data_IF_182877867761
#
_entry.id   IF_182877867761
#
_cell.length_a   1.000
_cell.length_b   1.000
_cell.length_c   1.000
_cell.angle_alpha   90.00
_cell.angle_beta   90.00
_cell.angle_gamma   90.00
#
_symmetry.space_group_name_H-M   'P 1'
#
loop_
_entity.id
_entity.type
_entity.pdbx_description
1 polymer ?
#
# COMPACT_ATOMS: atom_id res chain seq x y z
N UNK A 1 -7.32 0.86 10.66
CA UNK A 1 -6.34 1.69 8.88
C UNK A 1 -7.13 2.93 8.78
N UNK A 2 -8.49 3.10 8.37
CA UNK A 2 -9.57 4.34 7.72
C UNK A 2 -9.06 5.30 9.43
N UNK A 3 -9.10 4.91 10.17
CA UNK A 3 -9.28 5.68 11.39
C UNK A 3 -7.48 6.70 11.14
N UNK A 4 -6.69 6.09 10.70
CA UNK A 4 -5.50 6.22 10.88
C UNK A 4 -5.22 7.39 9.61
N UNK A 5 -6.20 7.11 8.40
CA UNK A 5 -6.01 8.09 6.76
C UNK A 5 -6.92 9.11 7.58
N UNK A 6 -8.17 9.21 8.43
CA UNK A 6 -8.97 9.88 8.69
C UNK A 6 -8.57 11.33 9.78
N UNK A 7 -7.62 10.56 10.43
CA UNK A 7 -6.63 12.01 11.33
C UNK A 7 -5.19 12.92 10.85
N UNK A 8 -5.11 12.23 9.37
CA UNK A 8 -3.35 13.04 8.84
C UNK A 8 -3.90 13.26 7.55
N UNK A 9 -5.11 14.08 7.03
CA UNK A 9 -5.44 14.52 5.82
C UNK A 9 -4.32 15.80 5.16
N UNK A 10 -4.43 17.15 5.91
CA UNK A 10 -3.44 17.88 5.10
C UNK A 10 -1.89 17.12 4.80
N UNK A 11 -1.25 16.20 5.28
CA UNK A 11 -0.05 15.22 5.05
C UNK A 11 -0.26 14.52 4.42
N UNK A 12 -1.06 14.31 3.28
CA UNK A 12 -1.10 12.96 2.65
C UNK A 12 -0.94 13.79 1.37
N UNK A 13 -1.70 15.08 0.71
CA UNK A 13 -1.45 15.37 -0.63
C UNK A 13 0.16 15.19 -1.49
N UNK A 14 -0.38 15.16 -2.75
CA UNK A 14 1.04 15.12 -3.26
C UNK A 14 1.75 14.20 -2.88
N UNK A 15 1.75 12.88 -2.46
CA UNK A 15 2.15 11.87 -1.54
C UNK A 15 1.92 10.72 -2.56
N UNK A 16 2.94 10.05 -3.16
CA UNK A 16 2.43 8.37 -3.74
C UNK A 16 2.27 7.55 -2.67
N UNK A 17 1.31 6.27 -2.94
CA UNK A 17 0.83 5.25 -2.18
C UNK A 17 0.60 3.78 -2.81
N UNK A 18 1.64 2.83 -2.42
CA UNK A 18 1.55 1.56 -2.60
C UNK A 18 0.45 1.05 -1.23
N UNK A 19 0.15 -0.35 -1.98
CA UNK A 19 -0.69 -1.00 -0.88
C UNK A 19 0.08 -2.74 -0.56
N UNK A 20 0.05 -2.96 0.24
CA UNK A 20 0.27 -4.23 0.85
C UNK A 20 -0.72 -4.59 2.14
N UNK A 21 -1.81 -6.08 1.09
CA UNK A 21 -3.00 -6.36 2.01
C UNK A 21 -2.76 -7.84 2.23
N UNK A 22 -3.91 -8.51 2.95
CA UNK A 22 -3.38 -9.75 3.34
C UNK A 22 -4.95 -10.08 3.86
N UNK A 23 -5.39 -10.86 3.72
CA UNK A 23 -6.86 -11.62 4.17
C UNK A 23 -7.01 -13.07 3.30
N UNK A 24 -8.01 -13.54 3.47
CA UNK A 24 -8.33 -14.87 3.28
C UNK A 24 -8.35 -15.00 1.23
N UNK A 25 -8.81 -13.58 0.98
CA UNK A 25 -7.96 -13.32 -0.04
C UNK A 25 -7.17 -12.17 -0.90
N UNK A 26 -6.31 -11.99 0.09
CA UNK A 26 -5.27 -11.38 -0.29
C UNK A 26 -5.84 -9.37 -0.05
N UNK A 27 -6.86 -9.70 0.85
CA UNK A 27 -7.53 -8.17 1.07
C UNK A 27 -7.84 -7.19 -0.26
N UNK A 28 -7.96 -7.97 -1.26
CA UNK A 28 -7.95 -6.77 -2.44
C UNK A 28 -9.14 -5.96 -2.35
N UNK A 29 -10.25 -6.39 -1.59
CA UNK A 29 -11.43 -5.18 -1.90
C UNK A 29 -11.06 -4.50 -0.93
N UNK A 30 -10.60 -4.54 0.31
CA UNK A 30 -10.21 -3.56 1.58
C UNK A 30 -9.27 -2.67 0.73
N UNK A 31 -8.38 -3.14 -0.27
CA UNK A 31 -7.71 -2.07 -0.90
C UNK A 31 -8.35 -1.14 -1.87
N UNK A 32 -8.90 -2.13 -2.75
CA UNK A 32 -9.66 -1.23 -3.61
C UNK A 32 -10.55 0.20 -2.99
N UNK A 33 -11.48 -0.44 -1.88
CA UNK A 33 -12.41 0.89 -0.91
C UNK A 33 -11.43 1.68 -0.30
N UNK A 34 -10.09 1.63 -0.37
CA UNK A 34 -9.14 2.62 0.23
C UNK A 34 -8.49 3.42 -0.60
N UNK A 35 -8.63 2.91 -2.08
CA UNK A 35 -7.83 3.53 -2.92
C UNK A 35 -8.62 4.89 -3.21
N UNK A 36 -10.14 4.50 -2.91
CA UNK A 36 -11.06 5.82 -3.66
C UNK A 36 -10.57 6.58 -2.13
N UNK A 37 -10.24 6.42 -0.80
CA UNK A 37 -10.65 7.00 0.15
C UNK A 37 -8.85 7.62 0.07
N UNK A 38 -7.94 7.24 -0.22
CA UNK A 38 -6.52 7.69 -0.73
C UNK A 38 -6.25 8.83 -1.70
N UNK A 39 -7.10 8.92 -3.00
CA UNK A 39 -7.73 9.82 -3.92
C UNK A 39 -8.38 11.25 -3.10
N UNK A 40 -9.59 10.99 -2.55
CA UNK A 40 -9.75 12.01 -1.63
C UNK A 40 -9.15 12.82 -0.90
N UNK A 41 -7.81 12.37 -0.46
CA UNK A 41 -6.94 13.18 0.76
C UNK A 41 -5.49 13.01 -0.41
N UNK A 42 -5.75 13.54 -2.01
CA UNK A 42 -5.00 13.94 -2.55
C UNK A 42 -3.44 13.15 -2.76
N UNK A 43 -3.68 11.50 -2.29
CA UNK A 43 -2.28 10.81 -2.64
C UNK A 43 -2.55 10.25 -3.72
N UNK A 44 -1.27 10.10 -4.75
CA UNK A 44 -1.60 9.26 -5.54
C UNK A 44 -0.98 7.73 -5.90
N UNK A 45 -2.06 6.88 -6.09
CA UNK A 45 -1.88 5.62 -5.79
C UNK A 45 -1.38 4.63 -6.70
N UNK A 46 -0.61 3.83 -6.74
CA UNK A 46 0.58 3.42 -7.50
C UNK A 46 -0.40 2.02 -8.04
N UNK A 47 -0.11 1.15 -9.39
CA UNK A 47 -0.62 0.24 -9.99
C UNK A 47 -0.34 -0.81 -9.30
N UNK A 48 0.59 -0.94 -9.03
CA UNK A 48 1.51 -2.41 -8.69
C UNK A 48 0.43 -2.34 -7.22
N UNK A 49 0.28 -3.81 -6.42
CA UNK A 49 -0.14 -4.06 -5.05
C UNK A 49 0.24 -5.50 -4.87
N UNK A 50 0.47 -5.80 -3.65
CA UNK A 50 0.95 -6.94 -3.05
C UNK A 50 -0.19 -7.55 -2.53
N UNK A 51 -0.86 -8.36 -2.41
CA UNK A 51 -2.02 -9.31 -1.85
C UNK A 51 -1.53 -10.73 -1.66
N UNK A 52 -1.69 -10.96 -0.19
CA UNK A 52 -0.93 -11.97 1.02
C UNK A 52 -2.28 -12.77 1.34
N UNK A 53 -2.23 -13.93 0.76
CA UNK A 53 -3.69 -14.86 0.96
C UNK A 53 -3.18 -15.71 2.45
N UNK A 54 -4.09 -15.76 3.04
CA UNK A 54 -4.03 -15.92 4.29
C UNK A 54 -3.81 -17.58 3.95
N UNK A 55 -4.25 -18.44 2.98
CA UNK A 55 -4.22 -19.63 3.23
C UNK A 55 -2.63 -20.09 2.16
N UNK A 56 -1.73 -19.49 1.20
CA UNK A 56 -0.37 -19.51 0.63
C UNK A 56 0.36 -18.56 0.86
N UNK A 57 0.49 -17.92 1.84
CA UNK A 57 1.49 -16.88 1.78
C UNK A 57 1.88 -16.68 3.33
N UNK A 58 0.93 -17.59 4.17
CA UNK A 58 1.59 -17.71 5.94
C UNK A 58 1.61 -18.98 6.26
N UNK A 59 2.49 -19.36 7.01
CA UNK A 59 2.05 -20.77 7.62
C UNK A 59 1.46 -20.24 9.04
N UNK A 60 0.12 -20.57 9.82
CA UNK A 60 -0.43 -20.67 10.73
C UNK A 60 -0.75 -21.71 11.66
N UNK A 61 0.17 -22.04 12.59
CA UNK A 61 -0.27 -23.11 13.58
C UNK A 61 -0.89 -23.36 14.27
N UNK A 62 -1.62 -21.59 14.52
CA UNK A 62 -2.84 -21.24 16.01
C UNK A 62 -3.24 -20.29 15.22
N UNK A 63 -4.12 -19.69 14.77
CA UNK A 63 -5.06 -18.63 14.71
C UNK A 63 -4.68 -17.62 16.13
N UNK A 64 -4.17 -17.91 17.32
CA UNK A 64 -4.05 -16.82 18.34
C UNK A 64 -2.50 -16.37 18.16
N UNK A 65 -2.21 -17.16 17.38
CA UNK A 65 -0.33 -17.03 17.84
C UNK A 65 0.39 -16.17 16.30
N UNK A 66 1.20 -15.27 16.22
CA UNK A 66 1.85 -14.99 14.95
C UNK A 66 1.72 -16.13 14.07
N UNK A 67 1.70 -16.10 12.77
CA UNK A 67 1.85 -16.74 11.62
C UNK A 67 3.55 -16.02 10.89
N UNK A 68 4.46 -17.66 10.18
CA UNK A 68 5.27 -16.81 9.59
C UNK A 68 5.13 -16.36 8.20
N UNK A 69 5.20 -15.69 7.31
CA UNK A 69 5.37 -15.14 6.20
C UNK A 69 6.06 -16.13 5.34
N UNK A 70 5.22 -16.81 4.55
CA UNK A 70 5.80 -18.05 3.45
C UNK A 70 5.54 -17.22 2.20
N UNK A 71 5.99 -16.27 1.51
CA UNK A 71 4.91 -15.61 0.42
C UNK A 71 5.68 -16.68 -1.03
N UNK A 72 4.59 -16.36 -1.40
CA UNK A 72 4.36 -17.59 -2.54
C UNK A 72 5.44 -16.99 -4.15
N UNK A 73 6.26 -17.43 -4.52
CA UNK A 73 6.92 -17.32 -5.67
C UNK A 73 7.40 -15.71 -6.26
N UNK A 74 5.77 -15.25 -6.85
CA UNK A 74 5.52 -13.74 -7.32
C UNK A 74 5.45 -12.64 -6.35
N UNK A 75 5.76 -13.00 -5.60
CA UNK A 75 5.15 -11.99 -4.33
C UNK A 75 6.13 -10.68 -3.93
N UNK A 76 7.28 -11.49 -4.21
CA UNK A 76 8.92 -10.76 -4.28
C UNK A 76 9.17 -10.06 -5.74
N UNK A 77 8.94 -10.14 -6.61
CA UNK A 77 8.86 -9.19 -7.97
C UNK A 77 7.35 -8.17 -7.87
N UNK A 78 6.63 -8.65 -7.46
CA UNK A 78 5.37 -7.56 -7.28
C UNK A 78 5.57 -6.93 -5.95
N UNK A 79 6.01 -7.01 -4.89
CA UNK A 79 6.92 -6.27 -3.45
C UNK A 79 8.05 -5.18 -4.56
N UNK A 80 8.87 -5.53 -4.86
CA UNK A 80 10.03 -4.93 -6.33
C UNK A 80 8.96 -3.99 -7.39
N UNK A 81 8.10 -4.19 -7.41
CA UNK A 81 7.72 -3.31 -8.48
C UNK A 81 6.76 -2.23 -7.82
N UNK A 82 6.11 -2.41 -7.05
CA UNK A 82 5.43 -1.65 -5.99
C UNK A 82 6.00 -0.62 -5.37
N UNK A 83 7.37 -0.74 -4.98
CA UNK A 83 8.24 0.01 -4.24
C UNK A 83 9.34 0.39 -5.19
N UNK A 84 8.96 0.31 -6.66
CA UNK A 84 9.83 0.78 -7.77
C UNK A 84 9.01 2.18 -8.16
N UNK A 85 7.80 1.55 -8.03
CA UNK A 85 6.56 2.98 -8.47
C UNK A 85 6.25 3.48 -7.59
N UNK A 86 5.93 3.26 -6.58
CA UNK A 86 6.21 4.03 -5.27
C UNK A 86 7.71 5.52 -4.92
N UNK A 87 8.93 4.47 -5.58
CA UNK A 87 10.25 5.39 -5.50
C UNK A 87 9.79 6.33 -6.73
N UNK A 88 9.17 5.92 -7.81
CA UNK A 88 9.34 7.00 -8.97
C UNK A 88 8.37 7.89 -9.05
N UNK A 89 7.22 7.71 -7.88
CA UNK A 89 5.96 8.69 -8.18
C UNK A 89 6.72 9.81 -7.12
N UNK A 90 7.08 9.57 -6.07
CA UNK A 90 7.49 10.06 -4.85
C UNK A 90 8.51 11.10 -5.32
N UNK A 91 9.60 10.68 -6.05
CA UNK A 91 10.46 11.70 -6.87
C UNK A 91 9.38 12.75 -7.77
N UNK A 92 9.02 11.87 -8.52
CA UNK A 92 8.07 13.62 -9.55
C UNK A 92 7.31 14.20 -8.55
N UNK A 93 6.40 13.73 -7.94
CA UNK A 93 5.19 14.52 -7.21
C UNK A 93 6.60 15.33 -6.10
N UNK A 94 7.60 15.06 -5.83
CA UNK A 94 8.26 16.07 -4.81
C UNK A 94 8.23 17.73 -5.29
N UNK A 95 8.31 18.44 -6.20
CA UNK A 95 8.47 19.32 -6.41
C UNK A 95 7.18 19.89 -6.59
N UNK A 96 5.73 18.85 -6.05
CA UNK A 96 4.63 19.81 -6.17
C UNK A 96 4.39 20.23 -4.69
N UNK A 97 5.54 19.52 -3.88
CA UNK A 97 5.64 19.76 -2.23
C UNK A 97 6.30 20.44 -2.06
N UNK A 98 7.60 21.43 -2.25
CA UNK A 98 8.23 21.99 -2.46
C UNK A 98 7.60 23.73 -2.85
N UNK A 99 7.98 24.55 -1.49
CA UNK A 99 7.42 26.22 -1.89
C UNK A 99 7.94 26.52 -2.97
N UNK A 100 6.94 27.13 -3.64
CA UNK A 100 7.34 27.77 -5.15
C UNK A 100 8.98 28.98 -4.98
N UNK A 101 9.66 28.64 -5.68
CA UNK A 101 10.87 29.54 -5.73
C UNK A 101 10.19 30.60 -5.86
N UNK A 102 10.59 31.87 -5.38
CA UNK A 102 10.52 33.38 -4.87
C UNK A 102 11.07 34.15 -5.67
#
# INVERSE_FOLDING_TARGET
>A
MKNAVDFLYAERADKAAGFVSHGVHGGVRAVEHLRQVMTEVGAANVRAQVALSAFTDFELTDPAEPGVITPGPHQEATLTELLDEVVAWSKALRTLREPAAA
#
